data_IF_685658911749
#
_entry.id   IF_685658911749
#
_cell.length_a   1.000
_cell.length_b   1.000
_cell.length_c   1.000
_cell.angle_alpha   90.00
_cell.angle_beta   90.00
_cell.angle_gamma   90.00
#
_symmetry.space_group_name_H-M   'P 1'
#
loop_
_entity.id
_entity.type
_entity.pdbx_description
1 polymer ?
#
# COMPACT_ATOMS: atom_id res chain seq x y z
N UNK A 1 -23.66 -4.04 -8.09
CA UNK A 1 -22.03 -4.55 -8.85
C UNK A 1 -20.91 -5.10 -7.44
N UNK A 2 -20.56 -6.18 -7.45
CA UNK A 2 -19.97 -6.40 -6.25
C UNK A 2 -18.43 -7.31 -6.15
N UNK A 3 -17.83 -6.82 -7.44
CA UNK A 3 -16.80 -7.74 -7.67
C UNK A 3 -15.55 -6.90 -7.74
N UNK A 4 -15.62 -5.19 -7.05
CA UNK A 4 -14.89 -4.19 -7.35
C UNK A 4 -14.36 -4.48 -5.98
N UNK A 5 -12.73 -4.36 -6.01
CA UNK A 5 -12.06 -4.47 -4.67
C UNK A 5 -10.84 -3.16 -4.60
N UNK A 6 -10.76 -2.98 -5.43
CA UNK A 6 -10.45 -1.40 -5.94
C UNK A 6 -10.63 -0.25 -6.55
N UNK A 7 -10.50 0.83 -6.36
CA UNK A 7 -11.56 2.01 -7.12
C UNK A 7 -10.70 2.90 -6.72
N UNK A 8 -9.98 3.50 -8.17
CA UNK A 8 -9.10 4.40 -7.95
C UNK A 8 -9.45 5.60 -9.00
N UNK A 9 -9.66 6.96 -8.73
CA UNK A 9 -10.34 7.68 -9.24
C UNK A 9 -9.58 8.73 -8.85
N UNK A 10 -8.87 8.84 -8.21
CA UNK A 10 -7.64 10.36 -8.08
C UNK A 10 -7.28 10.99 -9.18
N UNK A 11 -6.72 12.18 -8.84
CA UNK A 11 -6.12 13.11 -10.34
C UNK A 11 -7.49 13.49 -11.42
N UNK A 12 -8.46 13.39 -11.19
CA UNK A 12 -9.12 14.05 -12.04
C UNK A 12 -10.34 15.01 -11.76
N UNK A 13 -10.89 15.57 -12.68
CA UNK A 13 -11.95 17.05 -12.66
C UNK A 13 -13.00 16.48 -11.82
N UNK A 14 -13.46 15.55 -10.87
CA UNK A 14 -14.71 14.75 -10.38
C UNK A 14 -15.30 15.98 -9.61
N UNK A 15 -16.94 16.47 -9.81
CA UNK A 15 -17.04 17.88 -9.58
C UNK A 15 -18.77 17.04 -8.09
N UNK A 16 -19.24 17.66 -7.72
CA UNK A 16 -20.41 16.97 -6.83
C UNK A 16 -20.28 15.85 -5.72
N UNK A 17 -21.19 15.77 -5.39
CA UNK A 17 -20.91 14.48 -3.82
C UNK A 17 -20.69 13.40 -3.76
N UNK A 18 -20.04 12.80 -3.02
CA UNK A 18 -19.75 11.22 -3.38
C UNK A 18 -21.24 10.83 -3.17
N UNK A 19 -21.35 9.84 -4.11
CA UNK A 19 -22.62 9.39 -3.86
C UNK A 19 -22.58 8.24 -2.92
N UNK A 20 -24.09 7.95 -2.41
CA UNK A 20 -24.44 7.43 -1.42
C UNK A 20 -24.23 6.16 -1.86
N UNK A 21 -24.83 5.71 -3.04
CA UNK A 21 -24.69 4.27 -3.69
C UNK A 21 -23.37 3.97 -4.06
N UNK A 22 -22.44 4.26 -3.40
CA UNK A 22 -20.69 3.96 -3.96
C UNK A 22 -20.83 2.59 -2.73
N UNK A 23 -22.00 2.69 -1.11
CA UNK A 23 -22.04 2.11 -0.25
C UNK A 23 -22.60 0.52 -0.78
N UNK A 24 -22.71 0.10 -1.97
CA UNK A 24 -23.41 -0.70 -2.58
C UNK A 24 -21.76 -1.49 -2.84
N UNK A 25 -20.72 -1.13 -3.06
CA UNK A 25 -19.96 -1.76 -3.48
C UNK A 25 -19.32 -2.94 -1.94
N UNK A 26 -20.09 -3.73 -1.86
CA UNK A 26 -19.69 -4.66 -0.65
C UNK A 26 -18.16 -4.93 0.01
N UNK A 27 -17.96 -5.33 -1.19
CA UNK A 27 -16.05 -6.10 -1.49
C UNK A 27 -14.86 -4.91 -2.01
N UNK A 28 -15.37 -3.64 -1.72
CA UNK A 28 -14.61 -2.56 -1.85
C UNK A 28 -13.21 -2.83 -1.03
N UNK A 29 -12.14 -2.60 -0.76
CA UNK A 29 -11.17 -2.52 -0.13
C UNK A 29 -10.20 -1.36 0.00
N UNK A 30 -10.12 -0.71 -1.24
CA UNK A 30 -9.18 0.03 -1.55
C UNK A 30 -10.41 1.66 -2.19
N UNK A 31 -10.06 2.61 -1.93
CA UNK A 31 -11.06 3.70 -2.34
C UNK A 31 -10.34 4.95 -2.43
N UNK A 32 -9.82 5.48 -3.91
CA UNK A 32 -8.65 6.63 -3.59
C UNK A 32 -9.68 7.29 -4.30
N UNK A 33 -10.03 8.95 -3.84
CA UNK A 33 -11.04 10.14 -4.59
C UNK A 33 -9.93 11.05 -4.47
N UNK A 34 -9.00 11.11 -4.05
CA UNK A 34 -7.86 12.07 -4.16
C UNK A 34 -7.37 12.82 -5.34
N UNK A 35 -7.35 14.40 -4.45
CA UNK A 35 -7.01 15.06 -6.10
C UNK A 35 -8.21 15.65 -7.00
N UNK A 36 -9.46 15.74 -6.47
CA UNK A 36 -10.82 15.84 -7.19
C UNK A 36 -11.06 17.33 -6.81
N UNK A 37 -12.72 18.02 -7.46
CA UNK A 37 -13.40 18.71 -7.04
C UNK A 37 -14.50 18.51 -6.50
N UNK A 38 -14.24 17.64 -5.86
CA UNK A 38 -15.83 17.06 -5.30
C UNK A 38 -15.94 17.56 -3.65
N UNK A 39 -17.24 18.04 -3.24
CA UNK A 39 -18.08 19.09 -2.89
C UNK A 39 -18.85 18.01 -1.65
N UNK A 40 -19.23 18.96 -0.80
CA UNK A 40 -20.61 18.30 0.36
C UNK A 40 -19.69 17.23 1.48
N UNK A 41 -20.67 16.17 1.72
CA UNK A 41 -20.28 15.12 3.03
C UNK A 41 -19.99 14.34 2.42
N UNK A 42 -19.01 13.70 3.58
CA UNK A 42 -18.72 12.09 3.71
C UNK A 42 -19.65 11.15 4.00
N UNK A 43 -20.55 10.80 3.02
CA UNK A 43 -21.64 9.81 3.47
C UNK A 43 -21.23 9.11 4.26
N UNK A 44 -22.47 8.88 5.76
CA UNK A 44 -22.53 7.43 6.36
C UNK A 44 -22.35 6.46 6.21
N UNK A 45 -23.07 6.18 4.75
CA UNK A 45 -23.73 4.38 4.30
C UNK A 45 -22.05 4.59 3.83
N UNK A 46 -20.73 4.48 3.26
CA UNK A 46 -19.62 4.02 3.40
C UNK A 46 -19.45 3.03 4.70
N UNK A 47 -19.82 3.86 6.04
CA UNK A 47 -19.50 2.55 7.02
C UNK A 47 -20.15 1.10 6.61
N UNK A 48 -20.72 1.03 5.88
CA UNK A 48 -21.17 -0.26 5.56
C UNK A 48 -19.97 -1.29 4.65
N UNK A 49 -19.19 -0.25 4.10
CA UNK A 49 -18.15 -1.12 3.74
C UNK A 49 -17.32 -2.15 4.79
N UNK A 50 -16.85 -2.96 5.10
CA UNK A 50 -16.33 -3.92 6.14
C UNK A 50 -15.31 -4.34 6.13
N UNK A 51 -14.60 -3.97 4.51
CA UNK A 51 -13.35 -4.68 3.84
C UNK A 51 -12.08 -3.50 3.64
N UNK A 52 -12.33 -2.26 3.96
CA UNK A 52 -11.84 -1.07 3.54
C UNK A 52 -10.41 -1.06 4.27
N UNK A 53 -9.29 -1.09 3.42
CA UNK A 53 -7.79 -1.33 4.18
C UNK A 53 -7.11 0.33 4.05
N UNK A 54 -7.78 0.86 2.83
CA UNK A 54 -7.41 1.66 1.97
C UNK A 54 -7.98 2.76 1.38
N UNK A 55 -8.44 4.50 1.82
CA UNK A 55 -9.20 5.25 1.86
C UNK A 55 -8.42 6.83 1.75
N UNK A 56 -8.66 7.22 0.50
CA UNK A 56 -8.21 8.77 0.64
C UNK A 56 -9.15 9.59 -0.05
N UNK A 57 -9.60 10.57 0.37
CA UNK A 57 -10.55 11.61 0.38
C UNK A 57 -9.41 13.23 -0.03
N UNK A 58 -8.53 13.12 0.26
CA UNK A 58 -7.25 14.29 0.03
C UNK A 58 -7.93 15.23 -0.77
N UNK A 59 -7.47 16.25 -0.92
CA UNK A 59 -7.21 17.91 -1.86
C UNK A 59 -8.54 17.51 -2.45
N UNK A 60 -9.53 17.80 -1.69
CA UNK A 60 -10.90 18.61 -2.24
C UNK A 60 -11.66 19.33 -2.00
N UNK A 61 -13.07 19.56 -2.27
CA UNK A 61 -13.41 20.99 -1.45
C UNK A 61 -14.86 20.28 -0.24
N UNK A 62 -14.83 19.28 0.32
CA UNK A 62 -15.14 18.45 1.11
C UNK A 62 -15.39 19.25 2.91
N UNK A 63 -16.57 18.91 3.12
CA UNK A 63 -17.17 19.66 4.50
C UNK A 63 -17.65 18.91 5.34
N UNK A 64 -18.21 19.31 6.40
CA UNK A 64 -18.79 19.14 7.66
C UNK A 64 -17.92 18.04 8.64
N UNK A 65 -18.45 17.14 9.50
CA UNK A 65 -17.55 15.90 10.25
C UNK A 65 -16.83 14.71 9.68
N UNK A 66 -15.81 14.56 9.81
CA UNK A 66 -15.17 13.26 9.06
C UNK A 66 -16.33 12.36 9.57
N UNK A 67 -15.64 10.86 9.01
CA UNK A 67 -16.71 10.16 10.01
C UNK A 67 -16.05 9.40 11.33
N UNK A 68 -14.66 9.97 11.44
CA UNK A 68 -14.13 10.09 13.00
C UNK A 68 -13.41 8.67 12.92
N UNK A 69 -13.58 8.76 14.31
CA UNK A 69 -13.31 7.03 15.22
C UNK A 69 -14.70 5.66 14.89
N UNK A 70 -15.59 6.32 14.22
CA UNK A 70 -16.43 5.23 13.73
C UNK A 70 -16.31 4.18 13.05
N UNK A 71 -16.32 3.10 13.81
CA UNK A 71 -15.73 1.75 12.42
C UNK A 71 -14.60 1.59 12.13
N UNK A 72 -13.84 1.61 11.22
CA UNK A 72 -13.10 1.30 10.15
C UNK A 72 -12.17 3.20 9.99
N UNK A 73 -13.08 4.03 10.06
CA UNK A 73 -12.54 5.18 9.55
C UNK A 73 -12.03 6.02 10.73
N UNK A 74 -11.70 5.40 11.98
CA UNK A 74 -10.67 5.81 12.62
C UNK A 74 -9.25 5.00 12.30
N UNK A 75 -9.57 4.35 11.81
CA UNK A 75 -7.95 3.60 11.29
C UNK A 75 -7.34 4.62 10.00
N UNK A 76 -7.56 5.70 9.67
CA UNK A 76 -6.83 6.30 8.57
C UNK A 76 -6.78 6.86 8.93
N UNK A 77 -5.21 7.47 8.20
CA UNK A 77 -4.29 8.62 8.85
C UNK A 77 -5.06 10.07 8.32
N UNK A 78 -4.18 11.25 8.85
CA UNK A 78 -4.99 12.42 8.91
C UNK A 78 -4.84 12.64 7.61
N UNK A 79 -3.50 12.14 6.44
CA UNK A 79 -3.43 12.41 5.25
C UNK A 79 -4.40 11.73 4.46
N UNK A 80 -5.07 10.93 4.75
CA UNK A 80 -6.32 10.30 3.91
C UNK A 80 -7.39 11.93 3.98
N UNK A 81 -7.31 12.76 4.70
CA UNK A 81 -8.50 13.41 5.03
C UNK A 81 -7.97 15.02 4.47
N UNK A 82 -6.47 15.22 4.30
CA UNK A 82 -6.08 16.48 3.71
C UNK A 82 -6.49 17.12 2.82
N UNK A 83 -6.47 18.56 2.94
CA UNK A 83 -6.51 19.19 1.42
C UNK A 83 -7.99 19.89 1.53
N UNK A 84 -8.97 19.61 2.64
CA UNK A 84 -10.34 20.41 2.38
C UNK A 84 -10.59 20.94 3.51
N UNK A 85 -10.92 22.35 3.09
CA UNK A 85 -10.82 23.16 3.53
C UNK A 85 -12.25 23.75 4.61
N UNK A 86 -12.71 22.59 4.85
CA UNK A 86 -13.94 22.55 5.89
C UNK A 86 -14.43 21.66 6.59
N UNK A 87 -13.25 20.30 6.18
CA UNK A 87 -13.70 18.93 6.99
C UNK A 87 -12.86 19.22 8.41
N UNK A 88 -13.52 18.48 9.29
CA UNK A 88 -13.17 19.00 10.29
C UNK A 88 -13.46 17.12 11.42
N UNK A 89 -12.51 17.34 12.65
CA UNK A 89 -13.14 16.46 13.64
C UNK A 89 -12.00 14.79 13.17
N UNK A 90 -11.79 14.16 14.21
CA UNK A 90 -10.85 13.41 14.30
C UNK A 90 -10.39 12.59 12.74
N UNK A 91 -9.34 12.31 12.39
CA UNK A 91 -8.18 12.36 12.75
C UNK A 91 -7.59 13.77 12.87
N UNK A 92 -8.21 14.78 11.97
CA UNK A 92 -8.38 16.43 11.76
C UNK A 92 -9.07 17.17 12.89
N UNK A 93 -8.23 18.30 13.10
CA UNK A 93 -8.86 19.08 14.28
C UNK A 93 -10.32 19.11 14.50
N UNK A 94 -10.56 19.18 15.54
CA UNK A 94 -12.25 20.19 15.56
C UNK A 94 -12.57 20.93 15.15
N UNK A 95 -13.64 21.33 14.56
CA UNK A 95 -13.79 22.56 14.66
C UNK A 95 -14.25 23.48 15.31
N UNK A 96 -13.51 24.51 16.32
CA UNK A 96 -13.90 25.07 17.40
C UNK A 96 -12.57 25.92 18.30
N UNK A 97 -11.79 26.39 17.58
CA UNK A 97 -11.51 27.69 18.68
C UNK A 97 -10.62 28.28 17.34
N UNK A 98 -11.30 29.38 17.28
CA UNK A 98 -10.31 31.16 16.87
C UNK A 98 -9.45 31.09 17.48
N UNK A 99 -8.26 30.73 17.58
CA UNK A 99 -6.68 31.70 18.46
C UNK A 99 -5.86 31.71 17.11
N UNK A 100 -5.66 32.97 16.50
CA UNK A 100 -4.25 33.30 15.81
C UNK A 100 -3.69 33.92 16.74
N UNK A 101 -2.54 34.02 16.20
CA UNK A 101 -1.43 33.25 16.23
C UNK A 101 0.07 32.93 17.37
N UNK A 102 0.97 32.46 17.70
CA UNK A 102 2.29 33.04 17.57
C UNK A 102 3.15 32.32 15.93
N UNK A 103 4.43 33.01 15.21
CA UNK A 103 4.78 32.85 14.38
C UNK A 103 5.64 32.00 15.14
N UNK A 104 5.84 30.69 14.53
CA UNK A 104 7.27 29.81 14.50
C UNK A 104 7.26 29.79 12.96
N UNK A 105 8.36 30.83 12.55
CA UNK A 105 9.60 30.41 11.89
C UNK A 105 9.58 29.10 11.10
N UNK A 106 9.71 28.92 9.58
CA UNK A 106 10.32 28.35 8.66
C UNK A 106 11.55 27.63 9.33
N UNK A 107 11.36 26.31 9.96
CA UNK A 107 12.52 25.50 9.96
C UNK A 107 12.12 23.99 8.91
N UNK A 108 12.82 23.45 8.04
CA UNK A 108 12.67 22.70 7.48
C UNK A 108 12.85 21.49 8.25
N UNK A 109 11.83 20.50 7.95
CA UNK A 109 11.92 19.23 7.88
C UNK A 109 10.97 18.64 6.73
N UNK A 110 12.16 17.85 6.00
CA UNK A 110 11.58 17.19 5.06
C UNK A 110 10.49 15.61 5.55
N UNK A 111 9.57 16.42 5.04
CA UNK A 111 8.54 15.02 5.23
C UNK A 111 8.70 14.08 4.01
N UNK A 112 9.68 13.35 3.57
CA UNK A 112 10.06 12.22 2.63
C UNK A 112 9.56 10.80 3.28
N UNK A 113 8.18 11.22 3.32
CA UNK A 113 7.52 10.23 3.46
C UNK A 113 6.76 9.00 2.12
N UNK A 114 6.84 9.74 0.88
CA UNK A 114 6.14 9.00 -0.24
C UNK A 114 7.84 8.67 -1.16
N UNK A 115 8.68 9.80 -1.29
CA UNK A 115 9.64 8.92 -1.84
C UNK A 115 10.74 8.07 -1.16
N UNK A 116 10.53 8.03 -0.14
CA UNK A 116 10.85 6.81 1.06
C UNK A 116 10.94 5.87 0.47
N UNK A 117 9.51 5.50 0.38
CA UNK A 117 9.17 4.01 -0.35
C UNK A 117 9.22 3.74 -1.96
N UNK A 118 9.06 4.68 -2.20
CA UNK A 118 9.23 4.44 -3.89
C UNK A 118 10.75 4.35 -4.32
N UNK A 119 11.31 4.85 -3.57
CA UNK A 119 12.70 4.68 -3.47
C UNK A 119 13.31 3.25 -3.05
N UNK A 120 13.12 2.71 -1.66
CA UNK A 120 12.99 1.34 -1.24
C UNK A 120 12.50 0.71 -2.35
N UNK A 121 11.30 0.57 -2.80
CA UNK A 121 10.71 -0.43 -3.66
C UNK A 121 11.56 -0.62 -4.74
N UNK A 122 11.72 0.81 -5.60
CA UNK A 122 12.87 1.17 -6.31
C UNK A 122 13.62 0.15 -6.75
N UNK A 123 14.26 0.15 -5.41
CA UNK A 123 15.65 -0.44 -5.22
C UNK A 123 15.88 -1.80 -5.02
N UNK A 124 14.78 -2.75 -4.71
CA UNK A 124 14.91 -3.99 -4.67
C UNK A 124 14.52 -4.20 -6.00
N UNK A 125 13.86 -3.67 -6.59
CA UNK A 125 13.41 -4.38 -8.41
C UNK A 125 14.62 -3.97 -9.13
N UNK A 126 15.35 -2.72 -9.16
CA UNK A 126 16.83 -2.34 -9.80
C UNK A 126 17.63 -3.67 -9.22
N UNK A 127 17.79 -3.59 -8.28
CA UNK A 127 18.55 -5.21 -7.79
C UNK A 127 18.11 -6.04 -8.15
N UNK A 128 17.12 -6.89 -8.42
CA UNK A 128 16.23 -8.21 -8.92
C UNK A 128 17.28 -8.10 -10.15
N UNK A 129 16.28 -7.15 -11.17
CA UNK A 129 17.13 -7.09 -12.02
C UNK A 129 18.09 -7.18 -12.71
N UNK A 130 19.02 -6.47 -12.09
CA UNK A 130 20.18 -6.33 -11.96
C UNK A 130 21.29 -7.62 -11.95
N UNK A 131 20.77 -8.60 -10.82
CA UNK A 131 21.35 -9.70 -9.97
C UNK A 131 20.47 -10.69 -10.98
N UNK A 132 19.32 -10.81 -11.73
CA UNK A 132 18.99 -11.84 -12.24
C UNK A 132 19.46 -11.87 -13.82
N UNK A 133 19.61 -10.52 -14.80
CA UNK A 133 20.12 -10.59 -15.86
C UNK A 133 21.61 -10.61 -15.84
N UNK A 134 21.94 -9.91 -14.66
CA UNK A 134 23.85 -10.24 -14.47
C UNK A 134 24.04 -11.55 -14.31
N UNK A 135 23.56 -12.51 -13.81
CA UNK A 135 23.79 -13.90 -13.35
C UNK A 135 23.33 -14.96 -14.95
N UNK A 136 22.57 -14.64 -15.23
CA UNK A 136 22.18 -15.07 -16.58
C UNK A 136 23.15 -14.90 -17.60
N UNK A 137 23.46 -13.07 -17.55
CA UNK A 137 24.97 -13.00 -18.67
C UNK A 137 26.11 -13.61 -18.45
N UNK A 138 26.30 -13.51 -16.78
CA UNK A 138 27.86 -14.46 -16.40
C UNK A 138 27.64 -15.83 -17.02
N UNK A 139 26.34 -16.79 -16.72
CA UNK A 139 26.34 -18.37 -17.75
C UNK A 139 26.38 -18.20 -18.99
N UNK A 140 26.41 -16.96 -19.68
CA UNK A 140 25.94 -16.92 -21.08
C UNK A 140 27.45 -16.88 -21.78
N UNK A 141 28.52 -15.71 -20.70
CA UNK A 141 29.83 -14.95 -21.49
C UNK A 141 30.98 -16.71 -20.82
N UNK A 142 30.80 -16.97 -19.92
CA UNK A 142 31.78 -17.79 -19.51
C UNK A 142 31.08 -19.47 -20.04
N UNK A 143 31.33 -20.13 -20.92
CA UNK A 143 30.60 -21.59 -21.11
C UNK A 143 31.44 -22.68 -20.22
N UNK A 144 32.57 -22.20 -19.96
CA UNK A 144 33.09 -23.16 -18.62
C UNK A 144 32.68 -23.00 -16.99
N UNK A 145 32.18 -21.93 -16.91
CA UNK A 145 31.52 -21.62 -15.35
C UNK A 145 30.04 -22.02 -15.48
N UNK A 146 29.54 -22.21 -16.52
CA UNK A 146 28.13 -23.17 -16.85
C UNK A 146 28.03 -24.73 -16.45
N UNK A 147 29.47 -25.61 -16.69
CA UNK A 147 30.14 -26.90 -16.79
C UNK A 147 29.71 -26.78 -15.13
N UNK A 148 30.74 -25.85 -14.15
CA UNK A 148 30.75 -26.08 -13.11
C UNK A 148 29.85 -25.68 -12.22
N UNK A 149 28.78 -24.60 -12.60
CA UNK A 149 27.82 -24.55 -11.81
C UNK A 149 26.43 -25.51 -11.60
N UNK A 150 26.52 -25.93 -13.34
CA UNK A 150 25.73 -27.63 -12.95
C UNK A 150 26.15 -28.96 -12.07
N UNK A 151 27.32 -29.08 -12.36
CA UNK A 151 27.81 -29.69 -11.56
C UNK A 151 28.12 -29.39 -9.87
N UNK A 152 28.43 -28.51 -9.45
CA UNK A 152 27.84 -28.32 -8.23
C UNK A 152 26.56 -28.29 -7.87
N UNK A 153 25.51 -28.38 -8.97
CA UNK A 153 24.07 -28.03 -8.40
C UNK A 153 24.21 -29.56 -7.85
N UNK A 154 24.41 -30.44 -9.13
CA UNK A 154 23.87 -31.81 -9.41
C UNK A 154 24.82 -32.43 -8.32
N UNK A 155 25.59 -32.30 -7.91
CA UNK A 155 26.32 -32.97 -6.38
C UNK A 155 25.95 -32.41 -5.05
N UNK A 156 24.94 -31.22 -5.14
CA UNK A 156 24.92 -30.58 -3.74
C UNK A 156 23.06 -31.62 -3.86
N UNK A 157 22.42 -31.59 -5.19
CA UNK A 157 21.43 -31.99 -4.63
C UNK A 157 20.98 -33.69 -4.65
N UNK A 158 22.26 -34.55 -4.96
CA UNK A 158 22.37 -35.78 -4.44
C UNK A 158 22.65 -35.92 -3.20
N UNK A 159 24.00 -35.09 -2.60
CA UNK A 159 24.11 -35.41 -1.32
C UNK A 159 22.78 -35.24 -0.81
N UNK A 160 21.97 -34.05 -0.56
CA UNK A 160 21.16 -34.05 -0.16
C UNK A 160 20.04 -34.85 0.06
N UNK A 161 19.17 -35.66 -1.45
CA UNK A 161 18.60 -36.72 -1.84
C UNK A 161 18.82 -37.97 -0.83
N UNK A 162 20.38 -38.40 -0.80
CA UNK A 162 20.66 -39.59 -0.86
C UNK A 162 20.65 -39.52 1.20
N UNK A 163 20.92 -37.95 1.54
CA UNK A 163 20.81 -37.67 3.45
C UNK A 163 19.37 -38.08 3.51
N UNK A 164 18.49 -37.33 2.40
CA UNK A 164 17.09 -37.42 3.39
C UNK A 164 16.55 -39.22 2.76
N UNK A 165 17.31 -39.64 1.62
CA UNK A 165 16.95 -41.18 2.12
C UNK A 165 17.22 -41.79 3.32
N UNK A 166 18.46 -41.49 3.33
CA UNK A 166 18.95 -42.81 4.80
C UNK A 166 18.14 -41.98 6.30
N UNK A 167 17.63 -40.82 5.99
CA UNK A 167 16.88 -40.67 7.30
C UNK A 167 15.58 -40.90 7.37
N UNK A 168 14.99 -41.15 5.63
CA UNK A 168 13.45 -42.27 5.83
C UNK A 168 13.48 -43.56 6.00
N UNK A 169 14.93 -43.95 5.43
CA UNK A 169 14.90 -45.30 6.03
C UNK A 169 15.29 -45.57 7.25
N UNK A 170 16.40 -44.45 8.18
CA UNK A 170 16.28 -44.96 9.68
C UNK A 170 14.66 -44.65 10.30
N UNK A 171 13.93 -43.77 9.99
CA UNK A 171 12.91 -43.85 10.27
C UNK A 171 11.83 -44.96 10.43
N UNK A 172 12.06 -45.56 9.07
CA UNK A 172 11.23 -46.30 8.86
C UNK A 172 11.71 -48.05 9.95
N UNK A 173 12.68 -47.62 10.28
CA UNK A 173 13.71 -49.23 10.64
C UNK A 173 13.49 -49.52 12.51
N UNK A 174 12.71 -48.15 12.78
CA UNK A 174 12.63 -47.85 14.51
C UNK A 174 11.03 -48.22 14.84
N UNK A 175 10.39 -48.22 13.64
CA UNK A 175 9.18 -48.68 13.56
C UNK A 175 8.55 -49.99 13.60
#
# INVERSE_FOLDING_TARGET
MNWILALNLSNNGLDGPIPKSLSNLTRLESLDLSHNSLTGHIPRELMKLNFFGSFSVAYNNLSGATLGTEGQFGTFESSSYEGNPNLCGPPLPTSGTSASPPAATHDGNLERGSHVDLILVGSFVVSFVIGFWGSIAVLYFKRSWNRIFFLAVDKYTNLLLVNVTLLIKRARNIV
#
